data_IF_905023466783
#
_entry.id   IF_905023466783
#
_cell.length_a   1.000
_cell.length_b   1.000
_cell.length_c   1.000
_cell.angle_alpha   90.00
_cell.angle_beta   90.00
_cell.angle_gamma   90.00
#
_symmetry.space_group_name_H-M   'P 1'
#
loop_
_entity.id
_entity.type
_entity.pdbx_description
1 polymer ?
#
# COMPACT_ATOMS: atom_id res chain seq x y z
N UNK A 1 9.18 18.15 -19.86
CA UNK A 1 9.84 17.16 -18.97
C UNK A 1 8.52 15.96 -18.17
N UNK A 2 7.65 16.64 -17.25
CA UNK A 2 6.27 15.81 -17.13
C UNK A 2 5.53 15.38 -17.85
N UNK A 3 5.22 15.87 -19.13
CA UNK A 3 4.71 15.66 -20.32
C UNK A 3 4.89 14.36 -21.08
N UNK A 4 6.01 14.79 -21.66
CA UNK A 4 6.81 13.94 -22.11
C UNK A 4 6.97 12.49 -21.12
N UNK A 5 7.41 12.41 -19.99
CA UNK A 5 7.08 11.54 -19.15
C UNK A 5 5.65 10.46 -19.37
N UNK A 6 4.35 11.25 -19.32
CA UNK A 6 3.15 10.34 -19.33
C UNK A 6 3.38 9.72 -21.17
N UNK A 7 3.66 10.59 -22.21
CA UNK A 7 3.70 9.91 -23.66
C UNK A 7 4.68 8.53 -23.12
N UNK A 8 5.75 8.61 -23.22
CA UNK A 8 6.61 7.53 -22.75
C UNK A 8 6.12 6.40 -21.91
N UNK A 9 5.45 6.90 -20.80
CA UNK A 9 5.87 5.66 -20.23
C UNK A 9 4.26 5.26 -20.84
N UNK A 10 3.09 5.68 -21.21
CA UNK A 10 1.81 4.99 -22.03
C UNK A 10 2.51 4.08 -22.62
N UNK A 11 3.61 4.53 -23.58
CA UNK A 11 4.03 3.75 -24.97
C UNK A 11 4.89 2.67 -24.33
N UNK A 12 5.71 2.90 -23.27
CA UNK A 12 6.31 1.57 -22.68
C UNK A 12 5.16 0.69 -21.68
N UNK A 13 4.27 1.41 -21.15
CA UNK A 13 2.91 0.44 -20.26
C UNK A 13 2.35 -0.78 -21.73
N UNK A 14 1.65 0.16 -22.99
CA UNK A 14 1.29 -0.89 -23.68
C UNK A 14 2.22 -1.52 -24.74
N UNK A 15 3.64 -1.05 -24.76
CA UNK A 15 4.42 -2.03 -25.51
C UNK A 15 4.85 -3.55 -24.64
N UNK A 16 4.73 -3.13 -23.42
CA UNK A 16 4.79 -4.47 -22.24
C UNK A 16 3.87 -5.39 -22.63
N UNK A 17 2.34 -4.51 -22.07
CA UNK A 17 0.88 -5.56 -22.22
C UNK A 17 0.59 -6.23 -22.64
N UNK A 18 0.41 -5.36 -23.99
CA UNK A 18 0.14 -5.77 -25.31
C UNK A 18 1.12 -6.85 -25.78
N UNK A 19 2.44 -6.24 -25.81
CA UNK A 19 3.64 -7.63 -26.44
C UNK A 19 3.34 -8.62 -26.17
N UNK A 20 3.28 -8.97 -24.10
CA UNK A 20 2.92 -9.82 -23.44
C UNK A 20 2.29 -10.96 -23.99
N UNK A 21 0.78 -10.56 -24.06
CA UNK A 21 -0.59 -11.31 -24.34
C UNK A 21 -0.33 -11.73 -25.90
N UNK A 22 0.54 -11.48 -26.72
CA UNK A 22 0.93 -12.22 -28.03
C UNK A 22 2.13 -13.22 -27.83
N UNK A 23 2.59 -13.07 -26.99
CA UNK A 23 4.41 -14.05 -26.55
C UNK A 23 3.49 -14.80 -25.63
N UNK A 24 2.69 -14.82 -25.07
CA UNK A 24 2.23 -16.09 -24.12
C UNK A 24 0.99 -16.44 -24.52
N UNK A 25 0.23 -16.09 -25.86
CA UNK A 25 -0.51 -16.47 -26.18
C UNK A 25 -0.39 -18.20 -26.85
N UNK A 26 1.06 -18.58 -27.99
CA UNK A 26 0.92 -19.69 -28.40
C UNK A 26 0.96 -21.27 -27.94
N UNK A 27 -0.01 -21.68 -28.38
CA UNK A 27 -0.93 -23.26 -28.05
C UNK A 27 -1.93 -23.30 -27.14
N UNK A 28 -2.86 -21.77 -26.87
CA UNK A 28 -3.76 -21.69 -26.01
C UNK A 28 -5.23 -21.02 -27.04
N UNK A 29 -4.71 -20.67 -28.13
CA UNK A 29 -5.54 -19.90 -28.83
C UNK A 29 -6.89 -20.39 -29.03
N UNK A 30 -7.92 -19.25 -29.02
CA UNK A 30 -9.26 -19.46 -29.44
C UNK A 30 -10.11 -19.26 -30.87
N UNK A 31 -10.40 -18.98 -31.36
CA UNK A 31 -11.27 -18.81 -32.47
C UNK A 31 -12.19 -17.47 -31.91
N UNK A 32 -11.82 -15.99 -33.30
CA UNK A 32 -12.50 -15.00 -32.55
C UNK A 32 -14.31 -14.94 -32.94
N UNK A 33 -15.34 -14.78 -31.91
CA UNK A 33 -16.36 -14.64 -32.14
C UNK A 33 -16.59 -13.40 -33.53
N UNK A 34 -17.20 -14.67 -34.51
CA UNK A 34 -17.48 -13.69 -36.08
C UNK A 34 -18.60 -13.77 -36.36
N UNK A 35 -19.70 -13.14 -37.15
CA UNK A 35 -20.95 -12.93 -37.61
C UNK A 35 -20.36 -13.34 -39.27
N UNK A 36 -21.46 -14.46 -39.78
CA UNK A 36 -21.57 -15.27 -41.14
C UNK A 36 -21.39 -13.40 -42.31
N UNK A 37 -22.70 -12.89 -42.01
CA UNK A 37 -22.21 -11.91 -43.12
C UNK A 37 -21.08 -10.62 -43.28
N UNK A 38 -20.25 -10.56 -42.13
CA UNK A 38 -19.15 -9.85 -42.22
C UNK A 38 -18.03 -10.70 -43.27
N UNK A 39 -17.99 -11.93 -43.55
CA UNK A 39 -17.38 -12.16 -44.67
C UNK A 39 -18.22 -11.70 -45.96
N UNK A 40 -19.24 -11.32 -46.32
CA UNK A 40 -19.48 -10.62 -47.28
C UNK A 40 -19.09 -9.00 -47.47
N UNK A 41 -18.45 -8.60 -46.69
CA UNK A 41 -17.94 -6.89 -46.75
C UNK A 41 -17.06 -6.93 -48.02
N UNK A 42 -16.86 -6.20 -48.62
CA UNK A 42 -15.78 -6.20 -49.57
C UNK A 42 -14.52 -5.71 -48.73
N UNK A 43 -13.24 -5.85 -49.24
CA UNK A 43 -12.16 -5.69 -48.33
C UNK A 43 -11.79 -4.46 -49.47
N UNK A 44 -11.65 -3.40 -48.15
CA UNK A 44 -11.58 -1.70 -48.83
C UNK A 44 -10.00 -1.36 -48.54
N UNK A 45 -8.83 -1.82 -48.88
CA UNK A 45 -7.40 -1.25 -48.71
C UNK A 45 -6.89 -0.27 -48.22
N UNK A 46 -7.12 1.25 -49.11
CA UNK A 46 -7.50 2.49 -48.49
C UNK A 46 -8.12 2.57 -47.15
N UNK A 47 -8.91 2.01 -46.53
CA UNK A 47 -9.41 2.42 -45.26
C UNK A 47 -8.31 2.35 -44.36
N UNK A 48 -7.22 1.72 -44.24
CA UNK A 48 -6.12 1.69 -43.52
C UNK A 48 -5.63 3.07 -43.36
N UNK A 49 -5.75 4.11 -44.29
CA UNK A 49 -5.50 5.57 -43.64
C UNK A 49 -6.29 5.63 -42.35
N UNK A 50 -7.48 5.65 -43.03
CA UNK A 50 -8.36 6.47 -41.66
C UNK A 50 -8.21 5.56 -40.69
N UNK A 51 -7.91 4.00 -40.60
CA UNK A 51 -7.19 3.08 -39.41
C UNK A 51 -5.95 3.80 -38.91
N UNK A 52 -5.08 4.39 -39.45
CA UNK A 52 -3.76 4.30 -39.29
C UNK A 52 -4.00 5.67 -38.27
N UNK A 53 -4.97 6.80 -38.73
CA UNK A 53 -4.93 8.31 -38.70
C UNK A 53 -5.23 8.48 -36.76
N UNK A 54 -5.10 7.62 -36.02
CA UNK A 54 -4.98 7.77 -34.85
C UNK A 54 -3.58 8.07 -34.43
N UNK A 55 -2.61 7.36 -35.11
CA UNK A 55 -0.87 7.94 -35.04
C UNK A 55 -1.12 9.87 -35.05
N UNK A 56 -1.29 10.43 -35.80
CA UNK A 56 -1.54 11.81 -35.63
C UNK A 56 -2.23 12.22 -34.98
N UNK A 57 -3.47 11.23 -34.35
CA UNK A 57 -4.19 12.00 -33.07
C UNK A 57 -3.35 12.01 -31.75
N UNK A 58 -2.76 10.84 -31.21
CA UNK A 58 -1.65 10.95 -30.25
C UNK A 58 -0.72 11.62 -30.43
N UNK A 59 -0.20 12.02 -31.86
CA UNK A 59 0.92 13.29 -31.98
C UNK A 59 -0.08 14.82 -30.94
N UNK A 60 -1.28 14.99 -31.93
CA UNK A 60 -2.15 15.73 -31.19
C UNK A 60 -2.69 16.31 -29.98
N UNK A 61 -2.64 15.13 -29.41
CA UNK A 61 -2.74 14.75 -27.71
C UNK A 61 -1.86 15.39 -27.21
N UNK A 62 -0.65 14.85 -27.48
CA UNK A 62 0.20 15.31 -27.07
C UNK A 62 0.67 16.51 -26.91
N UNK A 63 0.71 17.20 -28.35
CA UNK A 63 1.30 18.42 -28.42
C UNK A 63 -0.19 19.32 -27.56
N UNK A 64 -0.88 19.26 -27.96
CA UNK A 64 -2.07 20.56 -27.86
C UNK A 64 -3.52 20.57 -26.21
N UNK A 65 -3.28 18.82 -25.74
CA UNK A 65 -3.98 18.59 -24.46
C UNK A 65 -3.13 19.60 -23.23
N UNK A 66 -4.17 20.23 -22.44
CA UNK A 66 -3.37 21.01 -21.08
C UNK A 66 -3.26 19.32 -20.32
N UNK A 67 -2.10 19.58 -19.48
CA UNK A 67 -1.89 18.45 -18.59
C UNK A 67 -2.65 17.58 -17.65
N UNK A 68 -3.23 18.30 -17.42
CA UNK A 68 -4.34 17.14 -16.65
C UNK A 68 -5.33 16.37 -17.23
N UNK A 69 -5.70 16.84 -18.39
CA UNK A 69 -6.52 16.52 -19.47
C UNK A 69 -5.85 14.95 -20.01
N UNK A 70 -4.21 15.46 -20.67
CA UNK A 70 -3.06 14.40 -20.71
C UNK A 70 -2.70 13.44 -19.94
N UNK A 71 -2.82 13.80 -18.70
CA UNK A 71 -2.39 12.38 -17.85
C UNK A 71 -3.54 11.78 -17.47
N UNK A 72 -4.96 12.42 -17.13
CA UNK A 72 -6.18 11.52 -17.17
C UNK A 72 -6.25 10.58 -18.46
N UNK A 73 -6.64 11.70 -19.63
CA UNK A 73 -6.36 10.24 -21.02
C UNK A 73 -5.47 9.21 -20.85
N UNK A 74 -4.01 9.43 -20.77
CA UNK A 74 -3.41 8.98 -20.57
C UNK A 74 -3.36 7.80 -19.10
N UNK A 75 -3.81 7.97 -18.15
CA UNK A 75 -4.84 7.14 -17.33
C UNK A 75 -5.49 6.25 -17.69
N UNK A 76 -6.79 6.49 -18.04
CA UNK A 76 -7.80 6.00 -19.24
C UNK A 76 -6.91 4.87 -20.37
N UNK A 77 -6.04 5.23 -21.09
CA UNK A 77 -5.79 3.93 -21.44
C UNK A 77 -4.74 3.08 -21.30
N UNK A 78 -4.14 3.35 -20.13
CA UNK A 78 -3.48 2.29 -19.56
C UNK A 78 -4.33 1.74 -19.14
N UNK A 79 -4.89 1.51 -18.07
CA UNK A 79 -6.50 0.77 -17.70
C UNK A 79 -7.11 0.10 -18.44
N UNK A 80 -7.35 0.78 -19.74
CA UNK A 80 -7.97 -0.11 -20.62
C UNK A 80 -6.75 -1.25 -21.38
N UNK A 81 -5.84 -0.72 -21.40
CA UNK A 81 -4.43 -1.57 -22.00
C UNK A 81 -4.14 -2.79 -21.01
N UNK A 82 -4.54 -2.46 -19.69
CA UNK A 82 -4.16 -3.51 -18.51
C UNK A 82 -5.51 -4.36 -18.85
N UNK A 83 -6.86 -3.82 -19.02
CA UNK A 83 -7.72 -4.95 -18.93
C UNK A 83 -7.61 -5.73 -20.12
N UNK A 84 -8.02 -5.14 -21.74
CA UNK A 84 -7.58 -5.73 -22.54
C UNK A 84 -6.65 -6.84 -22.51
N UNK A 85 -5.22 -6.25 -22.56
CA UNK A 85 -3.67 -7.37 -22.44
C UNK A 85 -4.42 -8.59 -21.80
N UNK A 86 -4.88 -8.15 -20.63
CA UNK A 86 -5.66 -9.36 -19.44
C UNK A 86 -6.59 -10.39 -19.95
N UNK A 87 -7.13 -9.68 -20.76
CA UNK A 87 -8.30 -10.61 -21.80
C UNK A 87 -7.17 -11.33 -22.59
N UNK A 88 -6.15 -10.85 -23.16
CA UNK A 88 -5.78 -11.44 -24.13
C UNK A 88 -4.31 -12.52 -23.66
N UNK A 89 -4.49 -12.67 -22.41
CA UNK A 89 -3.44 -13.37 -21.76
C UNK A 89 -4.43 -14.28 -21.43
N UNK A 90 -5.57 -14.82 -20.86
CA UNK A 90 -6.60 -15.62 -20.43
C UNK A 90 -7.38 -15.63 -21.46
N UNK A 91 -7.43 -15.46 -22.53
CA UNK A 91 -8.03 -16.04 -23.37
C UNK A 91 -7.99 -15.08 -24.95
N UNK A 92 -6.60 -15.48 -25.77
CA UNK A 92 -5.92 -15.10 -26.40
C UNK A 92 -6.51 -15.54 -27.91
N UNK A 93 -7.41 -14.66 -29.02
CA UNK A 93 -8.03 -14.96 -30.15
C UNK A 93 -7.26 -15.06 -31.23
N UNK A 94 -7.49 -15.90 -32.07
CA UNK A 94 -7.36 -15.56 -33.53
C UNK A 94 -8.18 -15.52 -34.69
N UNK A 95 -8.28 -15.22 -35.80
CA UNK A 95 -8.82 -15.13 -36.69
C UNK A 95 -8.39 -15.67 -37.64
N UNK A 96 -8.86 -16.34 -38.99
CA UNK A 96 -8.55 -16.80 -40.28
C UNK A 96 -8.20 -15.90 -41.22
N UNK A 97 -8.61 -14.66 -40.94
CA UNK A 97 -7.75 -13.43 -41.66
C UNK A 97 -6.52 -12.66 -41.45
N UNK A 98 -5.68 -13.33 -40.34
CA UNK A 98 -4.66 -12.88 -39.76
C UNK A 98 -3.54 -13.42 -40.82
N UNK A 99 -4.20 -14.02 -42.11
CA UNK A 99 -2.96 -14.51 -43.19
C UNK A 99 -3.74 -13.59 -44.68
N UNK A 100 -3.94 -12.58 -44.40
CA UNK A 100 -4.35 -12.00 -45.60
C UNK A 100 -3.49 -11.18 -45.72
N UNK A 101 -2.95 -11.31 -46.99
CA UNK A 101 -1.74 -10.24 -47.36
C UNK A 101 -2.27 -9.47 -48.84
N UNK A 102 -2.30 -7.84 -48.55
CA UNK A 102 -2.69 -7.32 -49.79
C UNK A 102 -1.89 -6.58 -49.49
N UNK A 103 -1.06 -6.15 -51.03
CA UNK A 103 -0.21 -5.08 -51.52
C UNK A 103 -0.79 -3.59 -51.50
N UNK A 104 -1.36 -3.19 -50.65
CA UNK A 104 -1.10 -1.84 -50.25
C UNK A 104 -0.12 -0.98 -49.39
N UNK A 105 0.43 0.23 -49.46
CA UNK A 105 1.20 0.22 -48.77
C UNK A 105 0.40 1.18 -47.44
N UNK A 106 -0.43 1.83 -47.12
CA UNK A 106 -1.42 1.81 -45.92
C UNK A 106 -1.70 0.59 -44.91
N UNK A 107 -2.03 -1.06 -45.60
CA UNK A 107 -2.89 -1.60 -45.17
C UNK A 107 -1.03 -2.27 -44.98
N UNK A 108 -0.01 -2.91 -45.45
CA UNK A 108 1.23 -3.42 -44.90
C UNK A 108 1.96 -2.62 -43.65
N UNK A 109 1.41 -1.42 -43.73
CA UNK A 109 2.11 -0.22 -42.44
C UNK A 109 1.31 -1.11 -41.47
N UNK A 110 -0.42 -0.71 -41.16
CA UNK A 110 -1.45 -1.41 -40.41
C UNK A 110 -1.31 -2.78 -39.94
N UNK A 111 -0.76 -3.38 -40.50
CA UNK A 111 -0.42 -4.99 -40.39
C UNK A 111 0.71 -5.26 -39.98
N UNK A 112 1.62 -4.57 -39.90
CA UNK A 112 3.12 -4.36 -39.08
C UNK A 112 2.85 -4.23 -37.58
N UNK A 113 2.12 -3.01 -37.45
CA UNK A 113 1.65 -2.81 -36.37
C UNK A 113 0.63 -3.96 -35.20
N UNK A 114 0.05 -4.53 -35.94
CA UNK A 114 -0.92 -5.32 -35.23
C UNK A 114 -0.30 -6.54 -34.82
N UNK A 115 -0.68 -7.04 -33.59
CA UNK A 115 -0.34 -8.57 -32.97
C UNK A 115 -0.89 -9.56 -33.47
N UNK A 116 -0.69 -10.98 -33.26
CA UNK A 116 -1.90 -11.84 -34.11
C UNK A 116 -3.15 -12.29 -33.42
N UNK A 117 -2.80 -11.88 -31.83
CA UNK A 117 -3.65 -12.97 -30.66
C UNK A 117 -4.56 -11.73 -29.64
N UNK A 118 -4.54 -10.56 -30.40
CA UNK A 118 -5.31 -9.53 -29.88
C UNK A 118 -6.88 -8.66 -29.68
N UNK A 119 -7.52 -9.39 -30.80
CA UNK A 119 -8.55 -9.27 -31.02
C UNK A 119 -9.76 -8.81 -29.91
N UNK A 120 -10.07 -9.50 -29.26
CA UNK A 120 -11.55 -8.86 -28.73
C UNK A 120 -10.83 -8.48 -26.85
N UNK A 121 -10.78 -7.07 -26.40
CA UNK A 121 -11.63 -5.94 -26.54
C UNK A 121 -10.72 -5.62 -28.24
N UNK A 122 -11.24 -4.98 -28.96
CA UNK A 122 -10.42 -4.27 -29.89
C UNK A 122 -9.64 -2.26 -29.17
N UNK A 123 -8.44 -3.22 -28.64
CA UNK A 123 -7.34 -1.46 -28.40
C UNK A 123 -7.88 -0.35 -28.98
N UNK A 124 -7.58 -0.46 -30.63
CA UNK A 124 -7.83 0.18 -31.55
C UNK A 124 -8.89 1.32 -31.86
N UNK A 125 -9.64 0.39 -31.57
CA UNK A 125 -11.04 1.21 -31.10
C UNK A 125 -11.52 1.83 -29.86
N UNK A 126 -10.90 1.21 -29.10
CA UNK A 126 -10.92 1.85 -27.55
C UNK A 126 -10.33 2.98 -27.13
N UNK A 127 -9.23 2.78 -28.02
CA UNK A 127 -8.62 4.57 -28.33
C UNK A 127 -8.80 5.41 -28.81
N UNK A 128 -9.52 5.11 -29.92
CA UNK A 128 -10.48 6.21 -30.71
C UNK A 128 -11.17 6.71 -30.04
N UNK A 129 -11.93 5.73 -29.87
CA UNK A 129 -13.41 6.43 -29.24
C UNK A 129 -12.86 7.08 -27.56
N UNK A 130 -11.85 7.06 -27.13
CA UNK A 130 -11.28 7.34 -26.01
C UNK A 130 -10.95 8.70 -26.05
N UNK A 131 -10.30 8.94 -27.14
CA UNK A 131 -9.73 10.23 -28.10
C UNK A 131 -10.38 11.19 -28.38
N UNK A 132 -11.96 10.56 -28.86
CA UNK A 132 -12.95 11.52 -29.56
C UNK A 132 -13.86 11.84 -28.08
N UNK A 133 -13.89 11.50 -27.57
CA UNK A 133 -14.29 11.65 -25.61
C UNK A 133 -13.94 12.64 -25.21
N UNK A 134 -12.42 12.87 -25.21
CA UNK A 134 -11.49 13.77 -25.04
C UNK A 134 -11.56 15.20 -25.58
N UNK A 135 -11.27 14.64 -26.69
CA UNK A 135 -11.69 15.71 -27.84
C UNK A 135 -12.56 16.38 -28.10
N UNK A 136 -13.97 15.54 -27.76
CA UNK A 136 -15.56 16.47 -27.24
C UNK A 136 -15.23 17.08 -26.09
N UNK A 137 -14.76 16.61 -25.04
CA UNK A 137 -14.74 17.68 -23.61
C UNK A 137 -13.91 18.64 -23.67
N UNK A 138 -12.49 18.80 -24.91
CA UNK A 138 -11.96 19.77 -24.21
C UNK A 138 -12.18 20.70 -25.55
N UNK A 139 -12.91 20.43 -26.95
CA UNK A 139 -12.76 21.28 -27.75
C UNK A 139 -14.80 20.81 -28.27
N UNK A 140 -16.35 20.87 -27.58
CA UNK A 140 -17.34 21.10 -27.44
C UNK A 140 -17.63 21.15 -29.45
N UNK A 141 -17.41 21.62 -30.07
CA UNK A 141 -17.55 22.48 -31.06
C UNK A 141 -17.27 21.54 -32.04
N UNK A 142 -16.22 20.83 -31.95
CA UNK A 142 -15.74 19.44 -32.85
C UNK A 142 -16.10 17.90 -32.30
N UNK A 143 -17.12 17.93 -31.25
CA UNK A 143 -17.54 17.30 -30.56
C UNK A 143 -17.52 15.64 -31.63
N UNK A 144 -18.56 16.47 -32.81
CA UNK A 144 -19.29 15.08 -33.41
C UNK A 144 -18.57 14.96 -34.69
N UNK A 145 -17.48 15.56 -34.78
CA UNK A 145 -16.38 15.69 -35.90
C UNK A 145 -15.57 14.57 -35.18
N UNK A 146 -15.37 14.71 -34.24
CA UNK A 146 -14.53 13.77 -33.51
C UNK A 146 -14.98 12.09 -33.31
N UNK A 147 -16.60 12.65 -32.72
CA UNK A 147 -17.42 11.51 -32.78
C UNK A 147 -17.06 10.68 -34.17
N UNK A 148 -17.46 10.86 -35.26
CA UNK A 148 -17.64 10.43 -36.60
C UNK A 148 -16.58 10.17 -37.15
N UNK A 149 -15.32 10.89 -37.03
CA UNK A 149 -13.83 10.04 -36.76
C UNK A 149 -13.23 8.69 -36.41
N UNK A 150 -14.18 8.67 -34.65
CA UNK A 150 -14.24 7.51 -33.90
C UNK A 150 -14.69 6.54 -34.91
N UNK A 151 -16.36 6.61 -35.50
CA UNK A 151 -16.52 5.83 -36.02
C UNK A 151 -16.27 5.45 -37.01
N UNK A 152 -15.55 6.42 -37.79
CA UNK A 152 -14.63 5.71 -39.29
C UNK A 152 -13.27 4.85 -39.04
N UNK A 153 -12.84 5.26 -37.90
CA UNK A 153 -11.66 4.21 -37.33
C UNK A 153 -12.22 2.88 -37.10
N UNK A 154 -13.90 2.93 -36.20
CA UNK A 154 -13.94 1.68 -35.78
C UNK A 154 -14.62 0.97 -37.36
N UNK A 155 -15.39 1.86 -38.24
CA UNK A 155 -15.47 1.22 -39.98
C UNK A 155 -14.48 0.19 -40.79
N UNK A 156 -13.30 1.17 -40.33
CA UNK A 156 -11.93 1.17 -41.00
C UNK A 156 -11.65 -0.50 -40.64
N UNK A 157 -11.63 -0.86 -39.21
CA UNK A 157 -10.76 -2.35 -38.94
C UNK A 157 -11.60 -3.27 -39.77
N UNK A 158 -12.83 -3.48 -39.65
CA UNK A 158 -13.74 -4.52 -40.51
C UNK A 158 -13.21 -4.39 -41.60
N UNK A 159 -13.00 -3.09 -42.47
CA UNK A 159 -13.40 -2.79 -44.08
C UNK A 159 -12.04 -3.56 -44.15
N UNK A 160 -10.95 -3.45 -43.40
CA UNK A 160 -9.76 -4.27 -43.79
C UNK A 160 -9.22 -5.24 -43.50
N UNK A 161 -10.31 -6.03 -42.65
CA UNK A 161 -10.16 -7.36 -42.14
C UNK A 161 -9.29 -7.61 -40.93
N UNK A 162 -8.98 -6.38 -39.75
CA UNK A 162 -8.25 -6.33 -39.12
C UNK A 162 -9.26 -7.02 -37.62
N UNK A 163 -10.26 -6.50 -37.57
CA UNK A 163 -11.05 -6.84 -35.93
C UNK A 163 -12.66 -7.30 -37.11
N UNK A 164 -13.17 -8.45 -36.10
CA UNK A 164 -14.89 -8.57 -36.44
C UNK A 164 -15.46 -7.25 -35.31
N UNK A 165 -17.01 -7.60 -35.82
CA UNK A 165 -17.84 -6.54 -35.14
C UNK A 165 -17.68 -6.94 -34.20
N UNK A 166 -17.30 -7.93 -33.00
CA UNK A 166 -17.48 -8.27 -31.99
C UNK A 166 -16.36 -7.62 -31.01
N UNK A 167 -15.42 -7.49 -31.54
CA UNK A 167 -14.46 -7.03 -31.20
C UNK A 167 -14.75 -5.22 -30.73
N UNK A 168 -15.01 -4.53 -31.99
CA UNK A 168 -15.00 -3.05 -32.48
C UNK A 168 -16.32 -3.16 -31.58
N UNK A 169 -17.34 -3.87 -31.03
CA UNK A 169 -18.53 -3.34 -30.08
C UNK A 169 -17.77 -3.61 -28.24
N UNK A 170 -16.86 -4.75 -28.27
CA UNK A 170 -16.60 -4.51 -27.17
C UNK A 170 -14.93 -3.97 -27.04
N UNK A 171 -14.50 -3.11 -27.80
CA UNK A 171 -13.80 -1.96 -27.64
C UNK A 171 -14.22 -1.15 -27.32
N UNK A 172 -15.31 -0.23 -28.09
CA UNK A 172 -15.87 0.73 -27.73
C UNK A 172 -16.85 0.96 -26.32
N UNK A 173 -17.22 -0.51 -26.34
CA UNK A 173 -18.17 -0.73 -24.35
C UNK A 173 -16.59 -0.29 -23.34
N UNK A 174 -15.37 -1.28 -23.67
CA UNK A 174 -14.42 -1.11 -23.08
C UNK A 174 -13.94 0.37 -22.68
N UNK A 175 -14.23 1.26 -23.96
CA UNK A 175 -13.76 2.77 -23.54
C UNK A 175 -14.82 3.72 -22.86
N UNK A 176 -16.15 3.35 -23.10
CA UNK A 176 -16.75 3.73 -22.71
C UNK A 176 -16.74 3.73 -21.14
N UNK A 177 -17.06 2.40 -20.41
CA UNK A 177 -16.81 1.95 -19.39
C UNK A 177 -15.98 3.15 -18.80
N UNK A 178 -14.55 2.66 -19.02
CA UNK A 178 -13.44 3.40 -18.49
C UNK A 178 -13.73 4.62 -18.55
N UNK A 179 -13.97 5.55 -19.36
CA UNK A 179 -13.91 6.94 -19.84
C UNK A 179 -15.17 7.63 -19.09
N UNK A 180 -16.25 7.14 -18.83
CA UNK A 180 -17.36 7.55 -17.93
C UNK A 180 -17.42 6.88 -16.49
N UNK A 181 -16.36 6.09 -15.94
CA UNK A 181 -15.85 5.87 -14.96
C UNK A 181 -14.72 7.05 -13.84
N UNK A 182 -13.50 6.92 -14.75
CA UNK A 182 -12.28 7.45 -14.45
C UNK A 182 -12.00 8.28 -15.20
N UNK A 183 -12.65 9.27 -16.11
CA UNK A 183 -12.34 10.69 -16.82
C UNK A 183 -12.26 11.74 -15.52
N UNK A 184 -13.35 11.88 -15.60
CA UNK A 184 -13.38 13.24 -14.79
C UNK A 184 -12.80 13.29 -12.79
N UNK A 185 -13.02 12.22 -12.73
CA UNK A 185 -11.99 11.76 -11.09
C UNK A 185 -10.56 12.05 -11.55
N UNK A 186 -9.63 11.20 -12.61
CA UNK A 186 -8.51 11.17 -12.84
C UNK A 186 -8.02 12.80 -13.30
N UNK A 187 -8.67 13.71 -13.55
CA UNK A 187 -8.39 15.07 -13.87
C UNK A 187 -7.71 15.94 -12.52
N UNK A 188 -8.88 15.44 -11.37
CA UNK A 188 -8.57 16.41 -10.32
C UNK A 188 -7.97 15.92 -9.60
N UNK A 189 -6.55 16.98 -8.89
CA UNK A 189 -5.96 16.55 -7.74
C UNK A 189 -5.91 15.65 -7.07
N UNK A 190 -6.76 15.77 -6.18
CA UNK A 190 -7.30 15.02 -5.06
C UNK A 190 -7.60 13.74 -4.98
N UNK A 191 -7.71 13.00 -6.70
CA UNK A 191 -7.51 11.92 -7.60
C UNK A 191 -6.10 11.45 -6.96
N UNK A 192 -5.01 12.17 -7.27
CA UNK A 192 -3.64 11.58 -7.01
C UNK A 192 -2.96 12.37 -5.59
N UNK A 193 -3.70 12.64 -5.18
CA UNK A 193 -2.81 13.15 -3.87
C UNK A 193 -3.59 11.86 -2.82
N UNK A 194 -5.00 10.79 -3.39
CA UNK A 194 -5.08 9.74 -3.03
C UNK A 194 -4.23 8.64 -3.23
N UNK A 195 -3.78 8.37 -4.56
CA UNK A 195 -3.01 7.43 -4.92
C UNK A 195 -1.54 7.53 -4.62
N UNK A 196 -0.82 8.88 -4.46
CA UNK A 196 0.16 9.10 -4.14
C UNK A 196 -0.24 8.71 -2.12
N UNK A 197 -0.72 8.64 -1.80
CA UNK A 197 -0.91 8.45 -0.39
C UNK A 197 -1.05 6.72 0.00
N UNK A 198 -1.86 6.12 -0.93
CA UNK A 198 -1.71 4.76 -0.92
C UNK A 198 -0.26 4.29 -1.49
N UNK A 199 0.35 5.08 -2.29
CA UNK A 199 1.93 4.59 -2.70
C UNK A 199 2.77 4.76 -1.78
N UNK A 200 2.65 6.09 -1.06
CA UNK A 200 3.48 6.45 0.13
C UNK A 200 3.46 5.33 1.33
N UNK A 201 1.77 5.06 1.75
CA UNK A 201 1.41 3.96 2.36
C UNK A 201 2.21 2.49 2.32
N UNK A 202 1.82 1.99 1.04
CA UNK A 202 2.72 0.57 0.74
C UNK A 202 4.29 0.75 1.21
N UNK A 203 4.91 1.53 0.47
CA UNK A 203 6.15 2.04 0.49
C UNK A 203 6.86 2.25 1.64
N UNK A 204 6.11 3.00 2.98
CA UNK A 204 6.42 2.80 4.47
C UNK A 204 6.22 1.38 4.84
N UNK A 205 5.45 1.08 4.71
CA UNK A 205 4.92 -0.73 4.69
C UNK A 205 6.39 -1.78 4.51
N UNK A 206 6.89 -1.26 3.68
CA UNK A 206 7.73 -2.28 2.97
C UNK A 206 9.25 -2.08 3.56
N UNK A 207 9.22 -0.81 4.21
CA UNK A 207 10.20 0.22 4.77
C UNK A 207 9.91 -0.96 6.40
N UNK A 208 9.07 -0.99 7.21
CA UNK A 208 8.90 -1.60 8.10
C UNK A 208 9.09 -3.17 8.29
N UNK A 209 8.40 -3.76 7.10
CA UNK A 209 8.84 -4.91 6.87
C UNK A 209 10.43 -5.84 6.88
N UNK A 210 10.97 -4.96 6.13
CA UNK A 210 12.54 -4.83 6.23
C UNK A 210 13.12 -4.70 7.77
N UNK A 211 12.62 -4.01 8.31
CA UNK A 211 13.16 -3.59 9.63
C UNK A 211 12.75 -5.33 10.74
N UNK A 212 11.82 -5.57 10.92
CA UNK A 212 11.10 -6.35 11.53
C UNK A 212 9.96 -7.45 10.34
N UNK A 213 9.78 -8.68 11.12
CA UNK A 213 8.97 -9.51 10.30
C UNK A 213 7.31 -9.56 11.32
N UNK A 214 7.32 -8.67 12.40
CA UNK A 214 6.13 -8.64 12.84
C UNK A 214 5.64 -6.93 12.36
N UNK A 215 6.08 -6.68 10.65
CA UNK A 215 5.48 -5.62 10.07
C UNK A 215 5.05 -6.46 9.18
N UNK A 216 5.38 -7.37 8.66
CA UNK A 216 4.73 -8.38 7.80
C UNK A 216 3.28 -8.83 8.35
N UNK A 217 3.01 -9.54 9.37
CA UNK A 217 1.73 -9.66 10.13
C UNK A 217 1.14 -8.56 10.21
N UNK A 218 1.36 -7.32 11.00
CA UNK A 218 0.25 -6.09 10.96
C UNK A 218 -0.30 -5.81 9.74
N UNK A 219 0.65 -5.77 8.54
CA UNK A 219 0.36 -5.83 7.36
C UNK A 219 -0.62 -6.19 6.49
N UNK A 220 -0.29 -7.88 6.63
CA UNK A 220 -1.27 -8.87 6.32
C UNK A 220 -2.86 -8.62 6.78
N UNK A 221 -2.64 -8.45 8.54
CA UNK A 221 -3.98 -8.16 9.02
C UNK A 221 -4.52 -7.09 9.00
N UNK A 222 -3.99 -5.67 8.62
CA UNK A 222 -4.68 -4.53 8.34
C UNK A 222 -5.30 -4.89 7.02
N UNK A 223 -4.20 -5.40 5.79
CA UNK A 223 -4.85 -5.80 4.17
C UNK A 223 -6.26 -6.04 4.12
N UNK A 224 -6.30 -7.40 5.17
CA UNK A 224 -7.27 -8.15 5.68
C UNK A 224 -8.98 -7.69 5.44
N UNK A 225 -8.76 -6.94 7.08
CA UNK A 225 -9.36 -5.90 7.55
C UNK A 225 -9.70 -5.07 6.37
N UNK A 226 -8.80 -4.07 5.68
CA UNK A 226 -9.53 -3.20 4.68
C UNK A 226 -10.19 -4.20 3.06
N UNK A 227 -10.03 -5.33 3.41
CA UNK A 227 -10.63 -6.37 2.02
C UNK A 227 -12.59 -6.38 2.50
N UNK A 228 -12.74 -5.88 3.54
CA UNK A 228 -13.96 -5.84 3.78
C UNK A 228 -14.64 -4.53 3.88
N UNK A 229 -14.12 -3.73 4.43
CA UNK A 229 -14.38 -2.12 3.82
C UNK A 229 -12.96 -1.57 3.53
N UNK A 230 -12.92 -1.08 2.31
CA UNK A 230 -11.77 -0.45 1.60
C UNK A 230 -11.51 1.14 2.50
N UNK A 231 -12.30 1.91 2.31
CA UNK A 231 -13.05 3.37 2.69
C UNK A 231 -12.23 2.95 4.35
N UNK A 232 -12.91 1.94 5.49
CA UNK A 232 -12.66 2.06 6.77
C UNK A 232 -11.42 1.74 6.95
N UNK A 233 -10.81 0.52 6.06
CA UNK A 233 -9.14 0.20 6.23
C UNK A 233 -8.49 1.07 5.70
N UNK A 234 -8.63 1.76 4.87
CA UNK A 234 -7.59 3.21 4.50
C UNK A 234 -7.02 3.89 5.84
N UNK A 235 -8.17 4.66 6.63
CA UNK A 235 -8.08 5.65 7.37
C UNK A 235 -7.55 4.68 8.76
N UNK A 236 -7.86 3.58 8.76
CA UNK A 236 -7.11 2.42 9.73
C UNK A 236 -5.66 2.53 9.09
N UNK A 237 -5.04 2.01 8.30
CA UNK A 237 -3.72 1.50 7.60
C UNK A 237 -3.18 3.29 7.54
N UNK A 238 -3.30 4.45 7.27
CA UNK A 238 -2.77 5.67 7.01
C UNK A 238 -2.73 6.26 8.84
N UNK A 239 -3.22 5.99 9.28
CA UNK A 239 -3.15 6.45 10.87
C UNK A 239 -2.13 5.36 11.50
N UNK A 240 -2.03 4.14 11.57
CA UNK A 240 -0.81 3.18 11.69
C UNK A 240 -0.01 3.57 10.84
N UNK A 241 0.22 3.50 9.95
CA UNK A 241 1.53 3.69 9.08
C UNK A 241 2.21 5.40 9.19
N UNK A 242 1.17 6.38 9.32
CA UNK A 242 1.84 7.30 9.50
C UNK A 242 2.62 7.60 10.97
N UNK A 243 1.73 7.18 12.21
CA UNK A 243 2.10 7.00 13.24
C UNK A 243 3.34 5.75 13.60
N UNK A 244 3.77 5.06 13.09
CA UNK A 244 5.39 4.16 12.67
C UNK A 244 5.81 5.02 12.42
N UNK A 245 5.86 5.38 11.33
CA UNK A 245 7.07 6.53 10.43
C UNK A 245 7.31 7.72 11.33
N UNK A 246 6.41 8.33 12.15
CA UNK A 246 7.21 8.62 13.18
C UNK A 246 7.87 8.15 13.82
N UNK A 247 7.19 7.58 14.65
CA UNK A 247 8.12 6.65 15.51
C UNK A 247 9.07 5.46 15.14
N UNK A 248 9.14 5.32 14.20
CA UNK A 248 10.83 5.23 13.28
C UNK A 248 11.37 6.15 13.33
N UNK A 249 11.28 7.40 12.71
CA UNK A 249 12.23 8.16 12.19
C UNK A 249 12.47 9.12 14.08
N UNK A 250 11.73 9.24 15.25
CA UNK A 250 11.75 9.37 16.37
C UNK A 250 13.20 8.32 17.59
N UNK A 251 12.90 6.69 16.83
CA UNK A 251 13.86 6.18 17.47
C UNK A 251 14.94 5.94 16.59
N UNK A 252 15.38 6.95 15.23
CA UNK A 252 16.29 6.88 14.79
C UNK A 252 16.36 5.39 13.42
N UNK A 253 15.43 4.71 13.27
CA UNK A 253 15.39 3.46 12.89
C UNK A 253 15.04 4.12 11.29
N UNK A 254 14.63 4.99 11.15
CA UNK A 254 14.47 6.04 9.74
C UNK A 254 15.61 7.23 9.96
N UNK A 255 16.10 7.49 8.95
CA UNK A 255 16.96 7.97 8.53
C UNK A 255 16.96 9.52 8.26
N UNK A 256 17.35 10.61 9.09
CA UNK A 256 16.88 11.83 8.93
C UNK A 256 18.54 12.57 8.82
N UNK A 257 18.65 13.63 8.35
CA UNK A 257 19.42 14.66 8.35
C UNK A 257 19.71 15.69 9.02
N UNK A 258 18.63 16.08 9.39
CA UNK A 258 18.02 17.13 10.99
C UNK A 258 17.39 15.92 12.14
N UNK A 259 17.90 16.99 13.09
CA UNK A 259 17.36 16.02 14.36
C UNK A 259 15.68 15.85 14.24
N UNK A 260 15.39 14.29 14.07
CA UNK A 260 13.96 13.72 14.63
C UNK A 260 12.91 14.52 15.34
N UNK A 261 13.32 15.25 16.34
CA UNK A 261 12.13 15.76 17.12
C UNK A 261 11.67 17.32 16.28
N UNK A 262 12.46 18.06 15.85
CA UNK A 262 12.84 19.10 14.57
C UNK A 262 11.78 18.59 13.81
N UNK A 263 12.14 17.58 13.23
CA UNK A 263 11.41 17.23 11.97
C UNK A 263 10.00 16.59 12.10
N UNK A 264 9.58 16.41 13.27
CA UNK A 264 8.07 16.19 13.66
C UNK A 264 7.48 17.65 14.16
N UNK A 265 8.38 18.30 14.85
CA UNK A 265 7.51 19.97 14.85
C UNK A 265 7.28 20.66 13.24
N UNK A 266 8.18 20.43 12.71
CA UNK A 266 8.06 20.85 11.31
C UNK A 266 6.74 20.01 10.44
N UNK A 267 6.57 19.18 11.13
CA UNK A 267 5.67 18.01 10.09
C UNK A 267 4.22 18.62 10.61
N UNK A 268 3.95 18.91 11.96
CA UNK A 268 3.25 19.36 12.47
C UNK A 268 2.88 20.72 12.16
N UNK A 269 3.57 22.09 12.23
CA UNK A 269 3.39 22.91 11.69
C UNK A 269 3.32 22.96 10.25
N UNK A 270 3.07 21.68 9.36
CA UNK A 270 2.81 21.94 8.19
C UNK A 270 4.12 22.70 6.47
N UNK A 271 5.17 22.53 7.74
CA UNK A 271 6.80 23.26 6.77
C UNK A 271 7.33 22.08 6.33
N UNK A 272 6.49 20.65 6.51
CA UNK A 272 7.59 19.40 5.65
C UNK A 272 6.94 19.50 4.04
N UNK A 273 8.02 19.20 3.14
CA UNK A 273 7.99 19.05 1.86
C UNK A 273 8.78 17.41 1.15
N UNK A 274 8.01 16.82 1.86
CA UNK A 274 8.42 14.77 1.75
C UNK A 274 7.33 13.99 1.98
N UNK A 275 7.22 12.89 1.27
CA UNK A 275 6.62 11.93 1.84
C UNK A 275 5.92 11.50 2.92
N UNK A 276 6.18 12.14 4.32
CA UNK A 276 5.95 11.47 5.19
C UNK A 276 4.58 13.11 5.57
N UNK A 277 5.11 14.44 5.04
CA UNK A 277 4.44 15.51 4.97
C UNK A 277 2.62 15.11 4.68
N UNK A 278 3.04 14.43 3.73
CA UNK A 278 1.71 14.19 2.76
C UNK A 278 1.05 13.47 3.00
N UNK A 279 1.33 11.97 4.02
CA UNK A 279 0.73 11.19 4.20
C UNK A 279 0.20 11.52 5.84
N UNK A 280 0.86 12.62 7.01
CA UNK A 280 0.07 12.81 7.24
C UNK A 280 -1.05 13.69 7.28
N UNK A 281 -0.75 14.60 6.50
CA UNK A 281 -2.30 15.70 6.21
C UNK A 281 -3.10 14.47 5.38
N UNK A 282 -2.47 13.56 4.69
CA UNK A 282 -4.15 12.50 4.19
C UNK A 282 -4.63 11.86 5.62
N UNK A 283 -3.70 11.21 6.24
CA UNK A 283 -4.23 10.90 7.42
C UNK A 283 -5.02 12.08 8.57
N UNK A 284 -4.70 13.21 8.75
CA UNK A 284 -5.64 14.19 9.61
C UNK A 284 -6.69 14.86 8.66
N UNK A 285 -6.60 14.81 7.29
CA UNK A 285 -7.98 14.89 7.04
C UNK A 285 -8.76 13.89 6.57
N UNK A 286 -8.63 12.29 6.69
CA UNK A 286 -9.48 11.26 6.44
C UNK A 286 -10.00 11.13 8.33
N UNK A 287 -9.05 11.62 9.38
CA UNK A 287 -9.53 11.36 10.34
C UNK A 287 -10.72 12.12 10.42
N UNK A 288 -10.17 13.69 10.64
CA UNK A 288 -11.70 15.13 10.20
C UNK A 288 -12.57 14.53 10.15
N UNK A 289 -12.47 13.85 8.95
CA UNK A 289 -13.78 13.56 7.66
C UNK A 289 -14.41 12.61 8.49
N UNK A 290 -14.04 11.56 9.12
CA UNK A 290 -15.11 10.58 9.56
C UNK A 290 -14.83 9.89 11.22
N UNK A 291 -13.56 10.48 11.61
CA UNK A 291 -13.52 10.47 13.12
C UNK A 291 -12.59 11.22 13.88
N UNK A 292 -13.95 12.43 13.83
CA UNK A 292 -13.27 13.87 14.66
C UNK A 292 -12.81 13.37 16.37
N UNK A 293 -13.47 12.63 17.04
CA UNK A 293 -13.31 11.85 18.05
C UNK A 293 -11.63 11.51 18.22
N UNK A 294 -11.06 10.90 17.25
CA UNK A 294 -10.10 9.90 17.01
C UNK A 294 -8.62 11.24 17.04
N UNK A 295 -9.05 12.10 15.89
CA UNK A 295 -7.87 13.27 15.57
C UNK A 295 -7.43 13.95 17.14
N UNK A 296 -7.67 13.61 18.06
CA UNK A 296 -6.90 14.55 19.19
C UNK A 296 -6.30 13.32 19.81
N UNK A 297 -6.85 12.86 20.02
CA UNK A 297 -6.21 11.27 20.62
C UNK A 297 -4.94 10.95 19.80
N UNK A 298 -5.21 10.83 18.57
CA UNK A 298 -3.55 10.33 17.30
C UNK A 298 -2.47 11.65 17.81
N UNK A 299 -2.79 12.92 17.64
CA UNK A 299 -2.34 14.10 18.01
C UNK A 299 -1.82 13.60 18.96
N UNK A 300 -2.22 13.42 20.39
CA UNK A 300 -1.75 13.51 21.55
C UNK A 300 -0.87 12.42 21.57
N UNK A 301 -0.19 11.21 20.70
CA UNK A 301 -0.12 10.11 20.78
C UNK A 301 1.19 10.79 20.00
N UNK A 302 1.01 11.17 19.31
CA UNK A 302 1.92 11.53 17.92
C UNK A 302 3.29 12.30 19.17
N UNK A 303 2.34 13.27 19.97
CA UNK A 303 3.34 14.19 21.10
C UNK A 303 4.05 13.22 22.35
N UNK A 304 3.05 12.27 22.96
CA UNK A 304 3.55 11.18 23.59
C UNK A 304 5.32 10.48 22.75
N UNK A 305 4.97 10.01 22.01
CA UNK A 305 6.12 9.90 20.83
C UNK A 305 7.17 10.83 21.40
N UNK A 306 7.23 11.98 20.73
CA UNK A 306 7.93 13.33 20.84
C UNK A 306 8.76 13.41 22.09
N UNK A 307 8.18 13.19 23.99
CA UNK A 307 8.29 13.41 25.10
C UNK A 307 9.58 12.27 25.23
N UNK A 308 9.26 10.97 24.43
CA UNK A 308 10.59 9.83 24.42
C UNK A 308 11.45 10.36 23.83
N UNK A 309 11.41 11.17 22.89
CA UNK A 309 12.94 11.36 21.90
C UNK A 309 13.55 13.25 22.93
N UNK A 310 12.69 13.44 23.57
CA UNK A 310 12.90 14.91 24.14
C UNK A 310 13.35 14.21 25.66
N UNK A 311 13.20 12.79 25.90
CA UNK A 311 14.20 11.79 27.83
C UNK A 311 15.48 12.12 26.74
N UNK A 312 15.51 11.43 25.78
CA UNK A 312 16.84 10.84 25.40
C UNK A 312 17.75 12.29 25.03
N UNK A 313 17.34 13.20 24.38
CA UNK A 313 18.06 14.60 23.96
C UNK A 313 18.37 15.41 25.61
N UNK A 314 17.74 15.17 27.25
CA UNK A 314 17.94 15.43 28.26
C UNK A 314 18.68 14.57 28.62
N UNK A 315 18.76 13.44 28.60
CA UNK A 315 19.27 11.76 29.19
C UNK A 315 18.30 12.28 30.40
N UNK A 316 17.14 11.69 30.14
CA UNK A 316 16.31 12.14 31.32
C UNK A 316 16.00 10.71 32.25
N UNK A 317 16.20 10.86 33.55
CA UNK A 317 15.65 9.93 34.80
C UNK A 317 14.86 9.97 35.25
N UNK A 318 13.64 9.44 35.17
CA UNK A 318 12.02 9.77 35.53
C UNK A 318 11.88 9.29 37.07
N UNK A 319 11.11 9.47 38.05
CA UNK A 319 10.53 8.70 38.94
C UNK A 319 9.49 7.85 38.77
N UNK A 320 9.40 6.74 39.33
CA UNK A 320 8.84 5.89 39.24
C UNK A 320 7.22 5.74 38.94
N UNK A 321 6.79 6.64 39.36
CA UNK A 321 5.39 7.13 38.76
C UNK A 321 5.04 7.72 37.84
N UNK A 322 6.15 8.79 37.79
CA UNK A 322 5.70 9.38 36.07
C UNK A 322 6.25 8.68 35.23
N UNK A 323 6.92 8.13 35.05
CA UNK A 323 7.61 7.01 34.24
C UNK A 323 6.51 5.60 33.82
N UNK A 324 5.92 5.03 34.74
CA UNK A 324 4.66 3.97 34.64
C UNK A 324 3.40 4.68 33.98
N UNK A 325 3.38 6.37 34.86
CA UNK A 325 2.15 6.99 33.98
C UNK A 325 2.35 6.75 32.56
N UNK A 326 3.48 7.58 31.74
CA UNK A 326 3.93 8.02 30.56
C UNK A 326 3.71 6.38 29.73
N UNK A 327 4.02 5.53 30.05
CA UNK A 327 4.15 4.29 29.44
C UNK A 327 2.78 3.82 29.05
N UNK A 328 1.69 3.70 30.47
CA UNK A 328 0.48 3.57 30.33
C UNK A 328 -0.22 4.58 29.20
N UNK A 329 0.04 5.83 29.13
CA UNK A 329 -0.24 7.09 28.39
C UNK A 329 -0.37 6.57 26.93
N UNK A 330 0.88 6.15 26.51
CA UNK A 330 1.21 6.11 25.35
C UNK A 330 0.10 4.21 24.88
N UNK A 331 0.10 3.25 25.63
CA UNK A 331 -0.83 2.50 24.93
C UNK A 331 -2.18 2.56 25.47
N UNK A 332 -2.38 3.48 26.14
CA UNK A 332 -4.00 4.08 25.94
C UNK A 332 -4.29 4.64 24.72
N UNK A 333 -3.08 5.66 24.94
CA UNK A 333 -3.91 6.44 23.48
C UNK A 333 -3.42 5.99 21.64
N UNK A 334 -3.12 4.81 22.18
CA UNK A 334 -2.27 3.66 20.65
C UNK A 334 -3.56 2.67 20.91
N UNK A 335 -4.16 1.92 21.99
CA UNK A 335 -5.39 1.22 21.57
C UNK A 335 -6.85 1.62 21.45
N UNK A 336 -6.68 3.26 22.27
CA UNK A 336 -7.84 3.71 22.07
C UNK A 336 -8.38 4.21 20.61
N UNK A 337 -7.37 4.89 20.02
CA UNK A 337 -7.11 5.25 18.13
C UNK A 337 -7.79 3.81 17.83
N UNK A 338 -6.93 2.58 17.99
CA UNK A 338 -7.30 1.05 17.23
C UNK A 338 -8.89 0.91 17.31
N UNK A 339 -9.30 1.08 19.00
CA UNK A 339 -10.54 0.90 19.08
C UNK A 339 -11.34 1.71 18.43
N UNK A 340 -11.30 2.71 18.28
CA UNK A 340 -12.70 3.65 18.00
C UNK A 340 -12.25 3.64 16.33
N UNK A 341 -11.26 3.81 15.50
CA UNK A 341 -11.27 3.29 14.06
C UNK A 341 -11.70 2.27 14.02
N UNK A 342 -11.72 1.16 14.54
CA UNK A 342 -12.49 -0.28 13.85
C UNK A 342 -13.38 -0.18 14.55
N UNK A 343 -14.30 1.21 15.00
CA UNK A 343 -15.72 0.95 15.61
C UNK A 343 -15.76 -0.23 16.91
N UNK A 344 -15.23 -0.78 17.57
CA UNK A 344 -15.22 -1.70 18.27
C UNK A 344 -16.21 -0.75 19.64
N UNK A 345 -17.06 -1.82 20.45
CA UNK A 345 -17.99 -1.33 21.53
C UNK A 345 -17.20 -0.98 22.86
N UNK A 346 -16.45 -1.59 22.74
CA UNK A 346 -15.35 -1.06 23.79
C UNK A 346 -14.26 -0.26 23.94
N UNK A 347 -13.90 0.78 24.77
CA UNK A 347 -13.11 1.51 24.70
C UNK A 347 -11.45 1.36 25.62
N UNK A 348 -10.65 2.28 25.33
CA UNK A 348 -9.26 1.75 25.74
C UNK A 348 -9.11 1.64 27.51
N UNK A 349 -10.32 2.75 27.82
CA UNK A 349 -10.50 2.60 29.18
C UNK A 349 -11.15 1.35 29.94
N UNK A 350 -11.82 0.40 29.49
CA UNK A 350 -12.04 -0.70 29.90
C UNK A 350 -11.24 -1.95 29.83
N UNK A 351 -10.13 -1.46 29.47
CA UNK A 351 -8.75 -2.81 29.21
C UNK A 351 -7.50 -2.30 30.40
N UNK A 352 -7.70 -1.56 31.29
CA UNK A 352 -6.59 -1.25 32.33
C UNK A 352 -5.47 -2.26 32.22
N UNK A 353 -5.73 -3.82 32.42
CA UNK A 353 -5.02 -5.02 32.52
C UNK A 353 -4.47 -5.25 31.38
N UNK A 354 -5.15 -4.86 29.83
CA UNK A 354 -4.23 -4.87 28.71
C UNK A 354 -3.12 -3.95 28.52
N UNK A 355 -3.75 -2.58 28.73
CA UNK A 355 -2.71 -1.57 28.90
C UNK A 355 -1.29 -1.46 29.60
N UNK A 356 -1.49 -2.20 30.70
CA UNK A 356 -0.44 -2.57 32.11
C UNK A 356 0.73 -3.63 31.44
N UNK A 357 -0.14 -4.62 30.92
CA UNK A 357 0.81 -5.90 30.25
C UNK A 357 1.08 -5.09 28.74
N UNK A 358 0.58 -4.11 27.95
CA UNK A 358 1.39 -3.70 26.44
C UNK A 358 2.90 -2.78 27.26
N UNK A 359 2.26 -2.16 28.39
CA UNK A 359 3.40 -0.98 28.76
C UNK A 359 4.59 -1.75 29.31
N UNK A 360 4.60 -2.83 30.02
CA UNK A 360 5.56 -4.03 30.66
C UNK A 360 6.30 -4.78 29.53
N UNK A 361 5.28 -4.88 28.46
CA UNK A 361 5.90 -5.76 27.06
C UNK A 361 6.88 -4.93 26.85
N UNK A 362 6.54 -3.35 26.59
CA UNK A 362 7.37 -2.75 25.24
C UNK A 362 8.88 -2.65 26.23
N UNK A 363 8.85 -1.86 27.42
CA UNK A 363 10.00 -1.89 27.82
C UNK A 363 10.73 -2.71 27.62
N UNK A 364 10.12 -4.28 28.51
CA UNK A 364 10.94 -5.63 28.66
C UNK A 364 11.21 -5.82 27.03
N UNK A 365 10.92 -5.59 25.88
CA UNK A 365 11.35 -6.18 24.67
C UNK A 365 12.45 -5.45 24.42
N UNK A 366 12.05 -4.14 24.84
CA UNK A 366 13.40 -2.96 23.72
C UNK A 366 14.39 -2.92 24.94
N UNK A 367 14.36 -2.93 25.56
CA UNK A 367 14.98 -2.36 26.98
C UNK A 367 17.12 -1.68 26.26
N UNK A 368 17.18 -3.02 26.12
CA UNK A 368 18.47 -3.38 25.40
C UNK A 368 18.84 -1.77 24.53
N UNK A 369 17.95 -1.95 23.05
CA UNK A 369 17.81 -1.19 22.13
C UNK A 369 17.76 0.33 22.69
N UNK A 370 17.01 0.42 23.56
CA UNK A 370 16.10 1.64 24.48
C UNK A 370 17.64 1.84 24.96
N UNK A 371 17.95 1.66 25.81
CA UNK A 371 19.52 1.84 26.39
C UNK A 371 20.49 2.06 25.33
N UNK A 372 20.66 1.61 24.40
CA UNK A 372 21.78 1.99 23.55
C UNK A 372 21.28 3.30 22.88
N UNK A 373 19.95 3.38 22.26
CA UNK A 373 19.68 4.95 21.75
C UNK A 373 19.58 5.93 22.95
N UNK A 374 20.01 5.88 24.20
CA UNK A 374 19.90 6.61 25.28
C UNK A 374 18.77 6.88 25.88
N UNK A 375 17.34 6.06 25.72
CA UNK A 375 16.29 6.23 25.98
C UNK A 375 16.24 5.31 27.44
N UNK A 376 16.11 5.83 28.77
CA UNK A 376 16.23 5.26 30.29
C UNK A 376 14.67 4.86 30.76
N UNK A 377 14.48 3.71 30.14
CA UNK A 377 12.96 2.70 30.83
C UNK A 377 13.42 2.45 31.94
N UNK A 378 14.14 2.90 32.88
CA UNK A 378 14.33 2.69 34.14
C UNK A 378 13.92 3.44 35.20
N UNK A 379 13.22 3.17 36.12
CA UNK A 379 13.08 4.04 37.16
C UNK A 379 14.12 4.44 38.14
N UNK A 380 14.31 5.89 38.18
CA UNK A 380 15.04 6.69 39.04
C UNK A 380 15.90 6.07 40.17
N UNK A 381 15.16 5.74 41.44
CA UNK A 381 15.46 4.99 42.19
C UNK A 381 16.20 4.21 42.08
N UNK A 382 16.18 2.98 40.61
CA UNK A 382 16.76 1.92 40.46
C UNK A 382 18.24 2.27 40.12
N UNK A 383 17.80 2.66 38.75
CA UNK A 383 19.04 3.75 37.50
C UNK A 383 20.02 4.28 38.73
N UNK A 384 19.95 5.31 39.76
CA UNK A 384 21.24 5.40 40.68
C UNK A 384 21.61 4.49 41.31
N UNK A 385 20.79 3.39 41.10
CA UNK A 385 21.97 2.29 42.21
C UNK A 385 22.70 1.68 41.56
N UNK A 386 23.01 1.87 39.78
CA UNK A 386 24.16 1.20 39.03
C UNK A 386 25.11 2.08 39.11
N UNK A 387 26.61 1.57 39.94
CA UNK A 387 28.01 1.89 39.88
C UNK A 387 28.60 2.74 38.22
N UNK A 388 27.82 1.61 37.00
CA UNK A 388 27.89 1.93 35.83
C UNK A 388 26.75 1.64 35.05
N UNK A 389 26.26 2.70 34.25
CA UNK A 389 25.37 2.82 33.11
C UNK A 389 24.87 1.69 32.35
N UNK A 390 24.41 0.86 33.05
CA UNK A 390 24.10 -0.38 32.19
C UNK A 390 24.07 -0.88 30.51
N UNK A 391 24.57 -1.27 29.82
CA UNK A 391 24.15 -0.92 28.54
C UNK A 391 23.43 -2.65 27.39
N UNK A 392 23.40 -4.00 28.56
CA UNK A 392 23.20 -4.79 28.45
C UNK A 392 22.24 -5.28 29.09
N UNK A 393 21.01 -6.25 28.81
CA UNK A 393 20.05 -7.24 29.97
C UNK A 393 21.44 -7.87 30.79
N UNK A 394 22.30 -8.22 30.70
CA UNK A 394 23.20 -8.67 31.69
C UNK A 394 23.99 -8.11 32.70
N UNK A 395 24.43 -6.62 32.19
CA UNK A 395 24.52 -5.64 33.01
C UNK A 395 23.44 -5.42 33.96
N UNK A 396 21.86 -5.36 33.92
CA UNK A 396 20.98 -4.77 34.60
C UNK A 396 20.62 -6.10 35.55
N UNK A 397 20.80 -7.35 35.00
CA UNK A 397 20.65 -8.29 36.04
C UNK A 397 21.73 -8.47 36.81
N UNK A 398 22.84 -7.90 37.09
CA UNK A 398 23.39 -7.98 37.47
C UNK A 398 23.09 -6.89 38.75
N UNK A 399 22.45 -5.96 38.66
CA UNK A 399 22.12 -5.44 39.85
C UNK A 399 20.86 -5.60 40.47
N UNK A 400 21.08 -5.65 42.27
CA UNK A 400 19.83 -6.37 42.92
C UNK A 400 18.79 -5.66 43.02
N UNK A 401 19.35 -4.19 42.99
CA UNK A 401 18.02 -3.22 42.80
C UNK A 401 17.51 -3.44 41.57
N UNK A 402 17.96 -3.69 40.55
CA UNK A 402 16.94 -3.94 38.85
C UNK A 402 16.09 -4.90 38.93
N UNK A 403 16.83 -6.45 39.85
CA UNK A 403 15.97 -7.60 40.11
C UNK A 403 15.01 -7.71 41.18
N UNK A 404 15.40 -6.57 41.86
CA UNK A 404 13.90 -6.44 43.30
C UNK A 404 12.96 -5.85 43.13
N UNK A 405 13.85 -4.86 41.40
CA UNK A 405 12.35 -4.04 40.62
C UNK A 405 11.73 -4.89 39.89
N UNK A 406 12.13 -5.69 39.08
CA UNK A 406 11.96 -6.12 37.55
C UNK A 406 11.70 -7.39 38.00
N UNK A 407 11.53 -8.48 38.50
CA UNK A 407 10.55 -9.73 38.75
C UNK A 407 9.52 -9.12 39.47
N UNK A 408 9.35 -8.57 40.22
CA UNK A 408 7.47 -8.19 40.86
C UNK A 408 6.91 -7.20 39.98
N UNK A 409 7.39 -6.37 38.90
CA UNK A 409 7.16 -6.09 37.41
C UNK A 409 6.75 -7.14 36.89
N UNK A 410 7.86 -7.41 36.26
CA UNK A 410 6.98 -8.71 35.42
C UNK A 410 6.21 -9.74 35.84
N UNK A 411 6.04 -10.04 37.13
CA UNK A 411 4.67 -10.96 38.03
C UNK A 411 3.33 -10.50 37.89
N UNK A 412 3.24 -8.85 38.11
CA UNK A 412 2.50 -8.24 38.31
C UNK A 412 1.94 -7.75 36.45
N UNK A 413 2.96 -7.88 35.61
CA UNK A 413 2.24 -7.96 34.11
C UNK A 413 1.91 -9.15 33.59
N UNK A 414 2.36 -9.77 34.20
CA UNK A 414 1.73 -11.77 33.54
C UNK A 414 -0.04 -11.59 34.10
N UNK A 415 0.25 -11.45 35.74
CA UNK A 415 -1.15 -11.17 36.26
C UNK A 415 -2.21 -10.36 35.36
N UNK A 416 -1.78 -9.32 35.20
CA UNK A 416 -3.09 -8.19 34.71
C UNK A 416 -2.69 -8.82 32.97
N UNK A 417 -2.08 -9.62 32.14
CA UNK A 417 -2.41 -10.37 31.52
C UNK A 417 -3.24 -11.22 31.34
N UNK A 418 -3.00 -12.10 32.06
CA UNK A 418 -4.17 -13.29 32.89
C UNK A 418 -5.73 -12.85 32.76
N UNK A 419 -5.41 -11.92 33.47
CA UNK A 419 -7.13 -10.90 33.72
C UNK A 419 -7.36 -10.18 32.49
N UNK A 420 -6.92 -9.93 31.35
CA UNK A 420 -6.94 -9.71 29.79
C UNK A 420 -7.29 -10.86 29.03
N UNK A 421 -6.92 -12.07 29.77
CA UNK A 421 -6.54 -12.93 29.01
C UNK A 421 -8.40 -13.62 29.21
N UNK A 422 -8.58 -13.84 30.32
CA UNK A 422 -10.12 -14.04 30.81
C UNK A 422 -11.29 -13.34 30.28
N UNK A 423 -10.91 -11.75 30.38
CA UNK A 423 -12.03 -10.95 29.81
C UNK A 423 -12.16 -11.16 28.33
N UNK A 424 -11.44 -11.68 27.46
CA UNK A 424 -11.37 -11.51 25.84
C UNK A 424 -12.79 -12.35 25.25
N UNK A 425 -13.32 -13.69 25.84
CA UNK A 425 -14.78 -14.17 25.81
C UNK A 425 -16.10 -13.69 25.86
N UNK A 426 -15.67 -12.50 26.82
CA UNK A 426 -16.82 -12.16 27.26
C UNK A 426 -17.20 -10.73 26.47
N UNK A 427 -16.02 -10.05 25.84
CA UNK A 427 -16.34 -9.06 24.32
C UNK A 427 -17.27 -9.30 23.55
N UNK A 428 -17.88 -8.59 22.38
CA UNK A 428 -17.90 -8.37 21.30
C UNK A 428 -17.02 -9.27 20.46
N UNK A 429 -17.41 -9.75 19.34
CA UNK A 429 -16.98 -10.47 18.44
C UNK A 429 -15.70 -9.48 17.83
N UNK A 430 -16.40 -8.56 17.36
CA UNK A 430 -15.22 -7.21 16.70
C UNK A 430 -14.56 -6.49 17.62
N UNK A 431 -14.40 -6.45 18.78
CA UNK A 431 -13.25 -5.72 20.19
C UNK A 431 -12.71 -7.44 20.18
N UNK A 432 -12.92 -8.67 20.23
CA UNK A 432 -12.72 -9.67 20.26
C UNK A 432 -11.40 -9.73 19.40
N UNK A 433 -11.53 -9.55 18.17
CA UNK A 433 -11.33 -9.78 16.98
C UNK A 433 -9.56 -8.61 16.88
N UNK A 434 -10.08 -7.74 17.32
CA UNK A 434 -8.92 -6.35 17.26
C UNK A 434 -7.77 -6.80 18.45
N UNK A 435 -8.61 -7.12 19.38
CA UNK A 435 -8.01 -7.23 20.81
C UNK A 435 -6.86 -8.81 21.24
N UNK A 436 -7.84 -9.81 20.38
CA UNK A 436 -6.86 -10.59 20.30
C UNK A 436 -4.96 -11.59 20.03
N UNK A 437 -5.04 -10.62 19.07
CA UNK A 437 -3.52 -10.36 18.83
C UNK A 437 -2.60 -10.23 19.33
N UNK A 438 -2.93 -8.78 20.27
CA UNK A 438 -2.44 -8.32 21.25
C UNK A 438 -1.78 -9.20 22.44
N UNK A 439 -2.83 -9.35 23.18
CA UNK A 439 -2.83 -10.54 24.01
C UNK A 439 -2.30 -11.81 23.72
N UNK A 440 -2.02 -12.78 22.54
CA UNK A 440 -1.18 -13.22 22.00
C UNK A 440 -0.10 -13.09 21.85
N UNK A 441 0.56 -11.55 21.34
CA UNK A 441 1.68 -11.69 21.43
C UNK A 441 2.17 -11.05 22.51
N UNK A 442 1.67 -10.66 23.56
CA UNK A 442 2.58 -10.45 24.64
C UNK A 442 2.75 -11.74 25.42
N UNK A 443 1.81 -12.51 25.40
CA UNK A 443 2.21 -13.99 25.78
C UNK A 443 3.49 -14.72 25.24
N UNK A 444 4.23 -14.17 24.14
CA UNK A 444 4.94 -14.58 23.70
C UNK A 444 6.55 -14.40 24.48
N UNK A 445 6.22 -13.22 24.99
CA UNK A 445 7.78 -12.74 25.94
C UNK A 445 7.61 -12.72 27.41
N UNK A 446 7.10 -14.19 28.06
CA UNK A 446 6.72 -14.41 28.92
C UNK A 446 8.46 -15.05 29.22
N UNK A 447 9.75 -14.40 29.81
CA UNK A 447 10.83 -14.82 30.01
C UNK A 447 10.66 -15.47 31.71
N UNK A 448 11.25 -16.87 31.44
CA UNK A 448 11.43 -17.43 33.20
C UNK A 448 12.27 -16.79 33.92
N UNK A 449 12.26 -17.10 34.92
CA UNK A 449 12.57 -16.04 35.87
C UNK A 449 14.29 -16.37 36.27
N UNK A 450 15.31 -16.14 35.78
CA UNK A 450 16.65 -16.10 35.87
C UNK A 450 17.24 -16.59 37.60
N UNK A 451 16.52 -16.06 38.51
CA UNK A 451 16.72 -15.64 39.64
C UNK A 451 16.19 -16.96 40.73
N UNK A 452 16.32 -18.15 40.10
CA UNK A 452 16.26 -19.65 41.18
C UNK A 452 17.22 -20.47 40.91
N UNK A 453 18.55 -20.33 40.57
CA UNK A 453 19.30 -21.41 41.03
C UNK A 453 20.70 -21.15 41.21
N UNK A 454 21.58 -20.56 42.17
CA UNK A 454 22.76 -21.22 42.12
C UNK A 454 23.20 -22.54 41.29
N UNK A 455 23.70 -22.43 40.00
CA UNK A 455 24.38 -23.42 39.36
C UNK A 455 23.78 -24.14 38.36
N UNK A 456 23.40 -23.59 37.28
CA UNK A 456 23.38 -24.18 35.72
C UNK A 456 22.78 -23.15 34.88
N UNK A 457 24.21 -23.57 33.81
CA UNK A 457 24.44 -22.62 32.65
C UNK A 457 22.91 -22.32 31.85
N UNK A 458 22.69 -21.18 31.33
CA UNK A 458 21.70 -20.88 30.54
C UNK A 458 21.86 -22.09 28.74
N UNK A 459 20.52 -21.96 28.39
CA UNK A 459 20.65 -22.48 26.86
C UNK A 459 20.92 -21.42 25.87
N UNK A 460 21.79 -21.64 25.66
CA UNK A 460 21.77 -20.62 23.97
C UNK A 460 21.14 -20.85 23.02
N UNK A 461 20.40 -19.72 22.81
CA UNK A 461 19.27 -19.55 21.51
C UNK A 461 20.28 -19.29 20.46
N UNK A 462 20.92 -20.42 19.89
CA UNK A 462 21.68 -20.38 18.20
C UNK A 462 20.54 -20.33 16.92
N UNK A 463 20.56 -19.51 16.21
CA UNK A 463 20.46 -18.91 14.88
C UNK A 463 20.02 -20.47 14.59
N UNK A 464 18.76 -21.08 13.79
CA UNK A 464 18.32 -22.48 12.83
C UNK A 464 19.35 -22.35 11.62
N UNK A 465 20.43 -22.39 11.72
CA UNK A 465 20.67 -22.78 10.30
C UNK A 465 20.41 -24.35 9.88
N UNK A 466 19.59 -24.22 8.84
CA UNK A 466 19.23 -25.25 8.51
C UNK A 466 20.25 -26.30 7.82
N UNK A 467 21.08 -26.98 7.62
CA UNK A 467 21.62 -28.14 7.09
C UNK A 467 20.98 -29.71 6.80
N UNK A 468 20.15 -29.90 5.47
CA UNK A 468 19.85 -30.81 5.02
C UNK A 468 20.99 -31.81 4.48
N UNK A 469 20.86 -33.41 5.68
CA UNK A 469 21.19 -34.33 5.28
C UNK A 469 20.93 -35.12 4.50
N UNK A 470 21.05 -35.36 3.03
CA UNK A 470 20.35 -36.29 2.18
C UNK A 470 20.58 -37.43 2.51
N UNK A 471 19.54 -38.04 2.84
CA UNK A 471 19.93 -39.65 3.04
C UNK A 471 19.60 -40.31 1.59
N UNK A 472 20.73 -41.24 1.35
CA UNK A 472 20.26 -42.05 -0.10
C UNK A 472 19.96 -43.55 0.32
N UNK A 473 19.36 -43.82 -0.49
CA UNK A 473 18.39 -45.66 0.34
C UNK A 473 19.55 -46.62 -0.49
N UNK A 474 20.50 -46.85 0.56
CA UNK A 474 20.18 -48.64 -0.54
C UNK A 474 19.14 -49.66 -0.06
N UNK A 475 18.44 -49.72 -1.90
CA UNK A 475 18.80 -51.21 -2.19
C UNK A 475 17.67 -51.42 -3.49
#
# INVERSE_FOLDING_TARGET
>A
MKRLGWCWGFGLWFAFWYGLGDYCAPGRTHAVPAFDWEHQLPIWPPASYVYLSILPAFGLVAWRFPYTQLRALATCLCAQTLIAGSIFLIWPLHSPWSDLKLNHPGFLWADRLNLTYNWAPSLHVAFAVSMAWAFGSIWPKIRWLACCWALAVAASTVLIRQHHLFDVLTGAGLSTFIMAGFWSSSQKQAFWDRIRAEALCQRAFFHFARRHRRYVLIWVLLMAQSLLNWRKGRILRFAFCTAQWIDDLLDGDWQSETEPLIRVQQLQAGLGHNGLQHLYDQTLLLLHQNHPEVEKPFLSLVQVMCRDRERVLAQAIWEPDRLNQHWQETFFLSLDCLLQLTECQTQAQDWPDLIDALAWCSVTRDLEEDLAKGLINIPQNVWRQFEQSPQTWADCLQSKAFCAWYFPFQHRALGQLQKAKARLPLCDPQSRRVLQPFVASIARYQRAEPCSDHGSSPPNPQHGAVSRQVQTPRQ
#
